data_IF_119153470653
#
_entry.id   IF_119153470653
#
_cell.length_a   1.000
_cell.length_b   1.000
_cell.length_c   1.000
_cell.angle_alpha   90.00
_cell.angle_beta   90.00
_cell.angle_gamma   90.00
#
_symmetry.space_group_name_H-M   'P 1'
#
loop_
_entity.id
_entity.type
_entity.pdbx_description
1 polymer ?
#
# COMPACT_ATOMS: atom_id res chain seq x y z
N UNK A 1 -9.45 24.16 -9.00
CA UNK A 1 -8.75 23.23 -9.35
C UNK A 1 -9.90 22.29 -8.91
N UNK A 2 -10.03 21.79 -9.83
CA UNK A 2 -11.31 20.53 -9.97
C UNK A 2 -10.64 19.10 -9.33
N UNK A 3 -11.64 19.05 -8.06
CA UNK A 3 -11.07 18.12 -7.03
C UNK A 3 -11.15 16.51 -7.89
N UNK A 4 -10.04 16.06 -8.46
CA UNK A 4 -9.61 14.41 -9.21
C UNK A 4 -10.81 13.51 -8.65
N UNK A 5 -11.96 13.85 -8.77
CA UNK A 5 -12.34 12.56 -8.16
C UNK A 5 -11.70 10.94 -8.55
N UNK A 6 -11.58 10.47 -7.23
CA UNK A 6 -10.98 9.35 -7.70
C UNK A 6 -11.75 8.04 -8.03
N UNK A 7 -11.45 7.22 -9.12
CA UNK A 7 -12.73 6.21 -9.31
C UNK A 7 -13.16 5.34 -7.94
N UNK A 8 -14.64 5.14 -7.79
CA UNK A 8 -14.99 4.90 -6.87
C UNK A 8 -14.73 3.56 -6.12
N UNK A 9 -13.87 2.67 -7.15
CA UNK A 9 -13.23 1.31 -6.61
C UNK A 9 -11.57 1.83 -5.84
N UNK A 10 -11.13 2.83 -6.04
CA UNK A 10 -10.19 3.03 -5.09
C UNK A 10 -10.38 3.65 -3.88
N UNK A 11 -11.99 4.60 -4.04
CA UNK A 11 -12.15 5.12 -2.99
C UNK A 11 -12.60 4.27 -1.86
N UNK A 12 -13.21 3.25 -2.69
CA UNK A 12 -13.68 2.72 -1.70
C UNK A 12 -12.81 1.10 -0.78
N UNK A 13 -12.06 0.78 -1.69
CA UNK A 13 -10.81 0.44 -1.62
C UNK A 13 -9.32 1.13 -0.03
N UNK A 14 -9.31 2.11 -0.29
CA UNK A 14 -8.62 3.05 0.74
C UNK A 14 -9.64 3.66 1.88
N UNK A 15 -10.89 3.95 1.65
CA UNK A 15 -12.02 3.68 2.79
C UNK A 15 -11.79 2.29 3.56
N UNK A 16 -12.25 1.07 3.10
CA UNK A 16 -12.16 0.14 3.63
C UNK A 16 -10.49 -0.13 4.44
N UNK A 17 -9.56 0.38 4.21
CA UNK A 17 -8.39 0.21 4.63
C UNK A 17 -8.39 1.08 6.14
N UNK A 18 -8.20 2.38 5.59
CA UNK A 18 -8.45 3.03 6.56
C UNK A 18 -9.39 2.41 7.74
N UNK A 19 -10.74 2.28 7.57
CA UNK A 19 -11.31 1.89 8.81
C UNK A 19 -10.88 0.84 9.48
N UNK A 20 -10.33 -0.37 8.96
CA UNK A 20 -9.93 -1.10 9.41
C UNK A 20 -8.55 -0.97 10.24
N UNK A 21 -7.87 -0.26 9.82
CA UNK A 21 -6.76 0.77 10.56
C UNK A 21 -7.31 1.40 12.57
N UNK A 22 -8.53 2.30 11.82
CA UNK A 22 -9.46 2.87 12.85
C UNK A 22 -10.10 2.02 13.55
N UNK A 23 -10.17 1.06 13.84
CA UNK A 23 -10.97 0.28 14.39
C UNK A 23 -10.76 -0.48 15.22
N UNK A 24 -9.32 -1.03 14.50
CA UNK A 24 -8.64 -2.30 15.39
C UNK A 24 -7.48 -1.78 16.29
N UNK A 25 -6.99 -0.46 15.74
CA UNK A 25 -5.85 0.06 16.78
C UNK A 25 -6.22 1.61 16.60
N UNK A 26 -7.57 2.01 16.90
CA UNK A 26 -8.10 3.04 17.20
C UNK A 26 -7.35 4.35 16.91
N UNK A 27 -8.16 5.70 16.83
CA UNK A 27 -7.10 6.44 16.37
C UNK A 27 -8.02 7.84 17.70
N UNK A 28 -7.07 8.71 18.57
CA UNK A 28 -7.40 9.42 19.12
C UNK A 28 -8.62 10.81 18.77
N UNK A 29 -9.22 11.09 19.33
CA UNK A 29 -10.20 12.11 18.93
C UNK A 29 -9.58 13.08 18.29
N UNK A 30 -8.59 13.88 18.72
CA UNK A 30 -7.79 14.91 17.68
C UNK A 30 -7.23 14.61 16.23
N UNK A 31 -7.63 12.91 15.76
CA UNK A 31 -7.92 12.88 14.77
C UNK A 31 -8.62 13.03 13.56
N UNK A 32 -9.76 12.64 14.35
CA UNK A 32 -11.24 12.95 13.77
C UNK A 32 -11.32 14.47 13.99
N UNK A 33 -11.32 15.77 14.37
CA UNK A 33 -11.11 16.56 14.41
C UNK A 33 -10.40 17.92 13.84
N UNK A 34 -9.11 17.15 13.21
CA UNK A 34 -7.54 17.71 12.26
C UNK A 34 -8.33 17.40 11.01
N UNK A 35 -9.07 16.28 10.40
CA UNK A 35 -9.31 16.05 9.41
C UNK A 35 -10.46 16.19 8.57
N UNK A 36 -10.53 17.68 8.07
CA UNK A 36 -11.79 17.79 7.03
C UNK A 36 -12.06 17.23 6.34
N UNK A 37 -13.58 16.92 6.72
CA UNK A 37 -14.19 15.57 5.49
C UNK A 37 -14.52 14.18 5.95
N UNK A 38 -13.31 13.88 7.67
CA UNK A 38 -13.67 12.90 8.24
C UNK A 38 -15.02 13.07 9.14
N UNK A 39 -15.35 14.05 9.61
CA UNK A 39 -16.29 14.80 10.57
C UNK A 39 -17.54 15.11 9.47
N UNK A 40 -18.88 14.68 9.32
CA UNK A 40 -19.79 15.51 8.69
C UNK A 40 -20.04 16.98 9.36
N UNK A 41 -20.47 18.00 9.04
CA UNK A 41 -20.90 19.18 9.52
C UNK A 41 -22.22 18.82 10.92
N UNK A 42 -21.79 19.30 11.84
CA UNK A 42 -22.13 19.07 13.22
C UNK A 42 -22.36 17.37 13.78
N UNK A 43 -21.62 16.65 13.29
CA UNK A 43 -21.29 15.47 13.44
C UNK A 43 -19.88 15.47 15.05
N UNK A 44 -20.90 14.07 15.76
CA UNK A 44 -19.39 14.50 16.92
C UNK A 44 -18.71 13.10 16.81
N UNK A 45 -17.64 13.08 17.60
CA UNK A 45 -16.77 11.99 16.87
C UNK A 45 -17.37 11.09 17.58
N UNK A 46 -18.27 10.68 18.92
CA UNK A 46 -18.95 9.43 18.80
C UNK A 46 -20.09 8.52 17.62
N UNK A 47 -20.75 9.59 17.11
CA UNK A 47 -21.60 9.75 16.16
C UNK A 47 -20.94 9.12 14.69
N UNK A 48 -19.35 9.56 14.74
CA UNK A 48 -18.72 9.29 13.30
C UNK A 48 -18.15 7.67 13.53
N UNK A 49 -17.62 7.53 14.60
CA UNK A 49 -17.03 5.92 15.18
C UNK A 49 -18.24 5.10 14.92
N UNK A 50 -19.49 5.30 15.13
CA UNK A 50 -20.55 4.54 14.86
C UNK A 50 -20.99 4.26 13.23
N UNK A 51 -20.67 5.15 12.53
CA UNK A 51 -20.54 5.70 11.02
C UNK A 51 -19.85 4.79 10.52
N UNK A 52 -18.77 4.87 11.17
CA UNK A 52 -17.35 4.51 10.49
C UNK A 52 -17.11 2.57 10.87
N UNK A 53 -17.77 2.23 11.83
CA UNK A 53 -17.76 0.78 11.97
C UNK A 53 -19.03 0.58 10.91
N UNK A 54 -20.08 0.90 11.12
CA UNK A 54 -21.48 0.39 9.79
C UNK A 54 -21.20 0.21 8.49
N UNK A 55 -20.23 1.51 8.03
CA UNK A 55 -19.89 1.77 7.10
C UNK A 55 -18.46 0.56 6.41
N UNK A 56 -17.67 0.41 7.48
CA UNK A 56 -16.70 -0.48 7.29
C UNK A 56 -17.41 -2.58 6.91
N UNK A 57 -18.62 -2.57 7.81
CA UNK A 57 -19.39 -3.62 7.90
C UNK A 57 -19.91 -3.48 6.46
N UNK A 58 -20.36 -2.66 6.20
CA UNK A 58 -20.95 -2.76 4.52
C UNK A 58 -19.74 -2.78 3.72
N UNK A 59 -18.82 -2.37 3.32
CA UNK A 59 -17.30 -2.24 2.62
C UNK A 59 -16.98 -3.76 3.07
N UNK A 60 -16.57 -4.45 3.99
CA UNK A 60 -16.22 -5.62 4.28
C UNK A 60 -17.00 -6.99 3.29
N UNK A 61 -18.42 -6.65 3.43
CA UNK A 61 -19.39 -7.45 2.68
C UNK A 61 -19.54 -7.15 1.21
N UNK A 62 -19.42 -5.85 0.55
CA UNK A 62 -18.88 -5.35 -0.99
C UNK A 62 -17.47 -6.02 -1.31
N UNK A 63 -17.58 -6.61 -2.25
CA UNK A 63 -16.69 -7.30 -3.36
C UNK A 63 -16.00 -5.69 -3.93
N UNK A 64 -15.24 -5.12 -2.91
CA UNK A 64 -14.27 -3.97 -3.01
C UNK A 64 -12.96 -4.79 -3.98
N UNK A 65 -13.59 -4.14 -5.70
CA UNK A 65 -12.69 -4.26 -6.45
C UNK A 65 -11.31 -3.16 -6.41
N UNK A 66 -10.20 -3.62 -6.93
CA UNK A 66 -9.06 -2.24 -7.57
C UNK A 66 -9.69 -1.53 -8.80
N UNK A 67 -8.65 -0.84 -9.25
CA UNK A 67 -9.08 0.03 -10.57
C UNK A 67 -8.68 -1.08 -10.95
N UNK A 68 -9.09 -1.24 -12.45
CA UNK A 68 -9.07 -2.68 -13.73
C UNK A 68 -7.64 -2.17 -13.95
N UNK A 69 -7.48 -0.99 -14.32
CA UNK A 69 -5.68 -0.81 -14.44
C UNK A 69 -4.65 -1.45 -13.13
N UNK A 70 -4.83 -1.04 -12.44
CA UNK A 70 -4.05 -1.10 -11.59
C UNK A 70 -4.06 -2.87 -11.61
N UNK A 71 -5.10 -4.00 -11.49
CA UNK A 71 -5.49 -5.01 -11.56
C UNK A 71 -4.64 -5.95 -12.74
N UNK A 72 -5.15 -5.11 -13.92
CA UNK A 72 -4.12 -6.08 -14.87
C UNK A 72 -2.37 -5.57 -15.15
N UNK A 73 -2.27 -4.44 -14.43
CA UNK A 73 -0.49 -4.22 -14.21
C UNK A 73 -0.13 -5.16 -13.31
N UNK A 74 -0.58 -5.53 -12.07
CA UNK A 74 -0.63 -6.11 -11.45
C UNK A 74 -0.14 -7.27 -11.44
N UNK A 75 -1.77 -7.71 -12.10
CA UNK A 75 -1.43 -9.61 -12.95
C UNK A 75 -0.25 -9.48 -13.81
N UNK A 76 -0.44 -8.68 -14.60
CA UNK A 76 1.02 -9.36 -15.44
C UNK A 76 2.48 -8.80 -15.13
N UNK A 77 2.75 -8.40 -13.69
CA UNK A 77 3.85 -8.28 -13.08
C UNK A 77 3.98 -9.37 -12.60
N UNK A 78 2.98 -9.74 -11.33
CA UNK A 78 3.12 -10.71 -10.07
C UNK A 78 3.28 -12.29 -11.48
N UNK A 79 2.63 -12.85 -12.81
CA UNK A 79 2.85 -13.59 -13.24
C UNK A 79 3.99 -13.66 -14.05
N UNK A 80 4.86 -12.48 -14.36
CA UNK A 80 6.68 -12.41 -14.78
C UNK A 80 7.23 -13.38 -13.57
N UNK A 81 7.19 -12.30 -12.41
CA UNK A 81 7.71 -12.78 -11.33
C UNK A 81 7.49 -13.63 -10.52
N UNK A 82 6.69 -14.61 -10.75
CA UNK A 82 6.02 -15.67 -10.18
C UNK A 82 5.74 -15.37 -8.93
N UNK A 83 5.04 -14.48 -8.75
CA UNK A 83 4.54 -13.90 -7.21
C UNK A 83 3.28 -14.39 -6.92
N UNK A 84 2.64 -14.17 -5.52
CA UNK A 84 1.46 -14.97 -5.05
C UNK A 84 0.74 -14.05 -4.98
N UNK A 85 -1.18 -14.20 -4.47
CA UNK A 85 -1.81 -13.65 -4.18
C UNK A 85 -1.57 -12.44 -2.87
N UNK A 86 -0.53 -13.15 -1.79
CA UNK A 86 0.33 -12.36 -0.44
C UNK A 86 0.96 -11.02 -1.55
N UNK A 87 2.06 -10.87 -2.13
CA UNK A 87 2.36 -10.58 -2.70
C UNK A 87 1.81 -9.41 -3.51
N UNK A 88 0.81 -9.75 -4.64
CA UNK A 88 0.11 -8.76 -4.97
C UNK A 88 -0.76 -7.89 -4.50
N UNK A 89 -1.14 -8.54 -3.51
CA UNK A 89 -1.77 -7.38 -1.99
C UNK A 89 -0.73 -6.33 -1.71
N UNK A 90 0.33 -6.95 -0.92
CA UNK A 90 1.48 -5.97 -0.49
C UNK A 90 1.71 -4.65 -1.70
N UNK A 91 2.26 -5.31 -2.82
CA UNK A 91 1.78 -4.27 -4.26
C UNK A 91 0.84 -3.25 -4.15
N UNK A 92 -0.11 -3.98 -4.26
CA UNK A 92 -1.17 -3.15 -4.31
C UNK A 92 -1.23 -1.82 -3.21
N UNK A 93 -1.00 -2.30 -1.92
CA UNK A 93 -0.90 -1.23 -0.82
C UNK A 93 0.21 -0.25 -1.23
N UNK A 94 1.05 -1.04 -1.66
CA UNK A 94 2.34 -0.09 -1.16
C UNK A 94 2.72 0.63 -2.72
N UNK A 95 1.46 0.37 -3.62
CA UNK A 95 1.01 1.48 -4.77
C UNK A 95 0.24 2.44 -4.19
N UNK A 96 -0.96 2.28 -3.43
CA UNK A 96 -2.36 3.06 -3.30
C UNK A 96 -1.42 4.00 -2.13
N UNK A 97 -0.46 3.93 -1.38
CA UNK A 97 0.02 4.44 0.17
C UNK A 97 0.71 5.71 -0.25
N UNK A 98 1.52 5.00 -1.81
CA UNK A 98 2.77 5.96 -2.41
C UNK A 98 2.06 7.00 -3.10
N UNK A 99 0.78 7.20 -3.06
CA UNK A 99 0.07 7.83 -4.39
C UNK A 99 -1.26 8.43 -3.86
N UNK A 100 -1.88 8.04 -2.76
CA UNK A 100 -2.78 8.52 -2.11
C UNK A 100 -2.74 9.36 -0.70
N UNK A 101 -3.26 10.71 -0.28
CA UNK A 101 -2.39 11.11 1.26
C UNK A 101 -3.12 10.66 2.28
N UNK A 102 -4.61 10.35 2.24
CA UNK A 102 -5.84 9.99 3.01
C UNK A 102 -5.19 8.58 3.84
N UNK A 103 -4.31 7.38 3.14
CA UNK A 103 -3.79 6.98 3.60
C UNK A 103 -2.56 6.56 4.36
N UNK A 104 -1.77 7.53 3.97
CA UNK A 104 -0.47 8.01 4.46
C UNK A 104 -1.27 8.36 5.69
N UNK A 105 -1.69 9.76 5.60
CA UNK A 105 -1.60 10.10 7.21
C UNK A 105 -2.34 9.48 8.46
N UNK A 106 -3.22 8.54 7.48
CA UNK A 106 -3.43 7.15 9.14
C UNK A 106 -1.80 5.99 9.38
N UNK A 107 -1.23 6.19 7.89
CA UNK A 107 0.16 5.51 8.66
C UNK A 107 0.96 6.17 9.50
N UNK A 108 0.84 7.99 8.97
CA UNK A 108 1.71 8.15 10.37
C UNK A 108 1.17 8.48 11.70
N UNK A 109 -0.42 8.43 11.76
CA UNK A 109 -1.05 8.42 12.75
C UNK A 109 -0.32 7.18 13.70
N UNK A 110 -1.23 5.82 12.80
CA UNK A 110 0.28 4.61 13.58
C UNK A 110 1.53 4.91 14.02
N UNK A 111 2.41 5.67 13.46
CA UNK A 111 3.44 6.30 13.65
C UNK A 111 4.61 4.80 13.34
N UNK A 112 5.65 4.72 14.29
CA UNK A 112 6.87 4.36 14.04
C UNK A 112 6.52 3.07 14.93
N UNK A 113 6.79 1.70 14.32
CA UNK A 113 6.45 0.60 14.78
C UNK A 113 7.31 -0.40 14.75
N UNK A 114 7.82 -1.44 15.84
CA UNK A 114 8.86 -2.61 15.43
C UNK A 114 8.10 -3.43 14.51
N UNK A 115 8.98 -4.40 14.21
CA UNK A 115 8.79 -5.30 13.02
C UNK A 115 7.46 -5.94 13.11
N UNK A 116 7.70 -6.87 14.17
CA UNK A 116 6.56 -8.08 14.81
C UNK A 116 5.14 -6.96 14.44
N UNK A 117 4.84 -5.96 14.72
CA UNK A 117 3.66 -5.11 14.98
C UNK A 117 3.38 -4.51 13.66
N UNK A 118 4.14 -3.92 12.89
CA UNK A 118 4.22 -3.98 11.02
C UNK A 118 3.57 -5.35 10.30
N UNK A 119 3.99 -6.13 10.91
CA UNK A 119 3.40 -7.27 10.11
C UNK A 119 1.61 -7.58 10.49
N UNK A 120 1.66 -7.48 11.76
CA UNK A 120 0.11 -7.52 12.62
C UNK A 120 -1.14 -6.13 11.93
N UNK A 121 -0.09 -4.81 12.04
CA UNK A 121 -1.03 -4.15 11.01
C UNK A 121 -0.96 -4.04 9.96
N UNK A 122 -0.10 -4.20 8.62
CA UNK A 122 -0.30 -4.73 7.71
C UNK A 122 -1.12 -5.87 6.95
N UNK A 123 -1.10 -6.95 7.57
CA UNK A 123 -1.83 -7.89 7.64
C UNK A 123 -2.81 -7.18 7.49
N UNK A 124 -3.67 -6.71 8.93
CA UNK A 124 -4.64 -6.13 9.56
C UNK A 124 -5.64 -5.03 7.97
N UNK A 125 -4.35 -4.29 7.92
CA UNK A 125 -5.19 -3.42 6.77
C UNK A 125 -5.57 -4.34 5.73
N UNK A 126 -4.65 -5.12 5.17
CA UNK A 126 -4.90 -5.36 3.64
C UNK A 126 -5.53 -7.01 3.80
N UNK A 127 -5.99 -7.18 4.75
CA UNK A 127 -6.72 -8.69 5.07
C UNK A 127 -6.05 -9.69 4.79
N UNK A 128 -5.04 -9.88 5.65
CA UNK A 128 -4.20 -11.27 5.23
C UNK A 128 -3.61 -11.06 6.53
N UNK A 129 -3.59 -12.86 6.84
CA UNK A 129 -2.87 -13.00 8.56
C UNK A 129 -1.33 -12.77 8.22
N UNK A 130 -1.04 -12.03 9.34
CA UNK A 130 0.41 -11.53 10.39
C UNK A 130 1.69 -12.46 9.43
N UNK A 131 1.23 -13.44 10.02
CA UNK A 131 2.41 -14.83 9.23
C UNK A 131 2.61 -14.57 8.13
N UNK A 132 1.59 -14.82 7.18
CA UNK A 132 1.65 -14.71 5.59
C UNK A 132 2.35 -13.70 4.80
N UNK A 133 2.15 -12.06 5.45
CA UNK A 133 3.02 -11.14 5.32
C UNK A 133 4.50 -11.15 5.70
N UNK A 134 4.82 -11.79 7.40
CA UNK A 134 5.94 -12.16 7.32
C UNK A 134 6.75 -12.97 6.24
N UNK A 135 6.15 -14.07 5.93
CA UNK A 135 6.90 -14.81 4.89
C UNK A 135 7.07 -14.24 3.46
N UNK A 136 5.95 -13.50 3.09
CA UNK A 136 6.36 -12.60 1.47
C UNK A 136 7.20 -11.78 2.08
N UNK A 137 7.52 -11.19 3.02
CA UNK A 137 8.31 -10.14 3.32
C UNK A 137 9.84 -10.72 3.86
N UNK A 138 10.28 -11.59 4.16
CA UNK A 138 11.35 -12.81 4.41
C UNK A 138 12.06 -12.18 3.38
N UNK A 139 13.72 -11.99 3.82
CA UNK A 139 14.96 -11.85 2.78
C UNK A 139 14.70 -13.16 1.57
N UNK A 140 14.58 -14.14 1.27
CA UNK A 140 14.86 -14.85 0.58
C UNK A 140 13.68 -15.14 -0.31
N UNK A 141 12.24 -14.26 0.13
CA UNK A 141 11.48 -14.94 -0.81
C UNK A 141 11.17 -14.14 -1.83
N UNK A 142 10.39 -14.25 -2.77
CA UNK A 142 10.58 -13.91 -4.23
C UNK A 142 9.91 -12.20 -4.66
N UNK A 143 9.37 -11.74 -3.52
CA UNK A 143 8.92 -10.49 -3.31
C UNK A 143 10.15 -9.48 -3.39
N UNK A 144 10.83 -10.16 -2.08
CA UNK A 144 11.97 -9.35 -1.84
C UNK A 144 13.02 -9.40 -2.87
N UNK A 145 13.59 -10.70 -3.32
CA UNK A 145 14.60 -10.80 -4.44
C UNK A 145 14.01 -10.30 -5.76
N UNK A 146 13.01 -10.00 -5.76
CA UNK A 146 12.73 -9.18 -7.37
C UNK A 146 12.56 -7.51 -7.48
N UNK A 147 13.54 -7.24 -5.92
CA UNK A 147 13.69 -5.91 -6.50
C UNK A 147 13.10 -4.82 -6.71
N UNK A 148 11.63 -5.05 -6.83
CA UNK A 148 10.51 -4.05 -6.80
C UNK A 148 10.27 -3.49 -5.81
N UNK A 149 10.88 -3.79 -4.75
CA UNK A 149 10.20 -3.44 -3.29
C UNK A 149 10.94 -3.14 -2.09
N UNK A 150 11.96 -2.18 -1.87
CA UNK A 150 13.11 -1.80 -1.14
C UNK A 150 12.17 -1.74 0.32
N UNK A 151 12.54 -2.43 1.18
CA UNK A 151 11.94 -2.62 2.89
C UNK A 151 13.09 -2.01 3.14
N UNK A 152 12.73 -0.98 4.37
CA UNK A 152 13.98 -0.43 4.82
C UNK A 152 13.91 -0.93 6.58
N UNK A 153 14.64 -1.99 6.98
CA UNK A 153 14.46 -2.58 7.79
C UNK A 153 15.51 -2.18 9.13
N UNK A 154 14.34 -1.00 9.73
CA UNK A 154 14.85 -0.36 10.68
C UNK A 154 13.94 -0.99 12.16
N UNK A 155 14.97 -0.33 13.08
CA UNK A 155 13.92 -0.76 14.49
C UNK A 155 12.76 -0.06 14.35
N UNK A 156 12.25 0.97 14.00
CA UNK A 156 11.42 1.81 13.72
C UNK A 156 10.91 1.72 12.28
N UNK A 157 9.62 1.24 12.32
CA UNK A 157 9.41 0.90 10.87
C UNK A 157 7.82 1.97 10.59
N UNK A 158 7.61 2.08 9.49
CA UNK A 158 6.77 3.57 9.39
C UNK A 158 5.89 3.04 8.01
N UNK A 159 4.26 2.36 7.95
CA UNK A 159 4.24 1.87 6.51
C UNK A 159 3.93 3.10 5.74
N UNK A 160 3.95 4.88 6.05
CA UNK A 160 4.04 4.98 4.84
C UNK A 160 5.18 5.29 3.82
N UNK A 161 5.98 4.80 4.90
CA UNK A 161 7.64 5.16 3.93
C UNK A 161 8.25 3.98 4.00
N UNK A 162 7.69 2.60 4.50
CA UNK A 162 8.46 1.15 4.79
C UNK A 162 8.85 0.99 3.71
N UNK A 163 7.84 1.15 2.26
CA UNK A 163 7.81 0.50 0.89
C UNK A 163 8.25 1.44 0.36
N UNK A 164 9.46 1.70 -0.32
CA UNK A 164 9.90 2.40 -1.67
C UNK A 164 9.98 1.47 -2.95
N UNK A 165 9.33 2.25 -3.51
CA UNK A 165 10.18 1.56 -5.25
C UNK A 165 10.62 2.06 -5.68
N UNK A 166 11.96 0.98 -6.20
CA UNK A 166 13.31 1.25 -6.70
C UNK A 166 12.91 2.36 -8.10
N UNK A 167 11.62 2.57 -8.62
CA UNK A 167 11.66 3.30 -9.56
C UNK A 167 10.50 4.39 -9.05
N UNK A 168 10.70 5.34 -9.09
CA UNK A 168 9.67 6.71 -8.87
C UNK A 168 8.65 6.91 -9.37
N UNK A 169 8.43 6.55 -10.59
CA UNK A 169 7.16 6.80 -11.52
C UNK A 169 6.25 5.77 -11.31
N UNK A 170 6.98 3.99 -10.15
CA UNK A 170 6.42 3.51 -10.60
C UNK A 170 4.79 2.89 -9.99
N UNK A 171 4.63 3.94 -8.81
CA UNK A 171 3.23 3.54 -8.32
C UNK A 171 2.43 4.29 -9.32
N UNK A 172 2.74 5.68 -9.82
CA UNK A 172 2.02 6.45 -11.18
C UNK A 172 1.67 5.51 -12.30
N UNK A 173 2.55 4.58 -13.16
CA UNK A 173 2.68 4.22 -13.99
C UNK A 173 1.40 2.80 -13.29
N UNK A 174 1.72 2.17 -12.57
CA UNK A 174 0.80 0.99 -11.82
C UNK A 174 -0.58 1.47 -12.26
N UNK A 175 -1.01 2.46 -11.69
CA UNK A 175 -2.36 3.48 -11.53
C UNK A 175 -3.09 3.81 -13.12
N UNK A 176 -1.56 3.86 -13.91
CA UNK A 176 -2.06 4.76 -15.33
C UNK A 176 -1.79 4.32 -16.92
N UNK A 177 -1.06 3.35 -16.44
CA UNK A 177 -0.62 2.53 -17.62
C UNK A 177 -1.11 1.99 -18.21
N UNK A 178 -2.40 2.20 -19.57
CA UNK A 178 -2.79 0.83 -20.47
C UNK A 178 -2.44 0.23 -21.05
N UNK A 179 -0.92 0.32 -21.48
CA UNK A 179 0.18 -0.38 -22.54
C UNK A 179 0.66 -1.46 -21.55
N UNK A 180 1.74 -2.31 -22.03
CA UNK A 180 2.62 -3.54 -21.14
C UNK A 180 3.07 -2.81 -20.15
N UNK A 181 3.21 -3.07 -18.46
CA UNK A 181 3.28 -2.43 -17.75
C UNK A 181 5.11 -3.16 -18.23
N UNK A 182 5.04 -3.77 -18.48
CA UNK A 182 6.50 -4.44 -18.32
C UNK A 182 7.52 -4.19 -19.25
N UNK A 183 6.92 -3.71 -20.28
CA UNK A 183 7.80 -2.72 -20.91
C UNK A 183 9.08 -1.74 -20.43
N UNK A 184 8.15 -1.33 -19.50
CA UNK A 184 8.94 0.02 -18.52
C UNK A 184 9.65 -0.34 -17.64
N UNK A 185 8.88 -2.11 -16.84
CA UNK A 185 10.08 -2.25 -15.85
C UNK A 185 11.50 -3.44 -16.55
N UNK A 186 11.20 -3.56 -17.46
CA UNK A 186 12.42 -4.35 -18.45
C UNK A 186 13.53 -3.12 -18.71
N UNK A 187 12.95 -2.05 -18.93
CA UNK A 187 13.39 -0.78 -19.44
C UNK A 187 14.37 0.16 -18.35
N UNK A 188 13.80 0.02 -17.10
CA UNK A 188 13.67 0.44 -15.99
C UNK A 188 15.16 -0.43 -15.09
N UNK A 189 14.78 -1.78 -15.20
CA UNK A 189 15.44 -2.88 -14.07
C UNK A 189 16.71 -3.04 -14.81
N UNK A 190 16.32 -3.09 -16.05
CA UNK A 190 17.14 -4.05 -16.79
C UNK A 190 19.10 -3.15 -17.19
N UNK A 191 18.30 -1.52 -16.93
CA UNK A 191 19.29 -0.78 -17.01
C UNK A 191 19.90 -0.55 -15.98
N UNK A 192 19.28 -0.85 -14.78
CA UNK A 192 20.12 -0.74 -13.59
C UNK A 192 20.52 -1.65 -12.72
N UNK A 193 20.30 -3.27 -13.46
CA UNK A 193 21.13 -4.47 -12.93
C UNK A 193 22.73 -4.31 -13.89
N UNK A 194 22.17 -3.91 -15.48
CA UNK A 194 23.52 -3.67 -15.78
C UNK A 194 24.50 -2.36 -15.37
N UNK A 195 24.00 -1.74 -15.16
CA UNK A 195 24.92 0.13 -13.79
C UNK A 195 25.53 -1.16 -12.95
N UNK A 196 24.61 -1.64 -11.96
CA UNK A 196 25.77 -2.65 -10.94
C UNK A 196 26.38 -3.43 -11.19
N UNK A 197 26.81 -4.12 -12.50
CA UNK A 197 27.61 -4.99 -13.00
C UNK A 197 28.67 -4.77 -12.96
N UNK A 198 28.68 -3.09 -13.50
CA UNK A 198 30.11 -2.32 -13.87
C UNK A 198 30.37 -1.82 -12.02
N UNK A 199 29.70 -2.07 -11.06
CA UNK A 199 30.03 -1.51 -10.06
C UNK A 199 30.85 -2.51 -9.16
N UNK A 200 30.80 -3.86 -9.70
CA UNK A 200 31.69 -4.93 -9.25
C UNK A 200 33.36 -5.20 -10.32
N UNK A 201 33.16 -4.53 -11.44
CA UNK A 201 33.93 -4.54 -12.14
C UNK A 201 35.25 -3.03 -12.09
N UNK A 202 34.84 -2.44 -11.18
CA UNK A 202 35.81 -1.53 -10.80
C UNK A 202 36.62 -1.68 -8.69
N UNK A 203 36.74 -2.68 -9.15
CA UNK A 203 38.47 -3.31 -8.33
C UNK A 203 39.39 -2.44 -8.36
N UNK A 204 38.99 -1.07 -7.52
CA UNK A 204 40.60 -0.71 -6.78
C UNK A 204 39.89 0.30 -5.00
#
# INVERSE_FOLDING_TARGET
MDEILLPPQIENKIKLWALRAIEKFGMPDSFFQKFDGILQEGESVTEAKIRFKNLLAELEKSKVTSIETLDRNLDALCAVLILDEVDRKIIEFAVIVNEFAALQDICRYLGDMHIIAFYEVLGHIIGVPAMDIKEALRPESKLRQSNILEMNERQDIRLDCVFKFFYIYFSTDMLNRQGDILEIFRSTFFKLASHRSNLTILGI
#
